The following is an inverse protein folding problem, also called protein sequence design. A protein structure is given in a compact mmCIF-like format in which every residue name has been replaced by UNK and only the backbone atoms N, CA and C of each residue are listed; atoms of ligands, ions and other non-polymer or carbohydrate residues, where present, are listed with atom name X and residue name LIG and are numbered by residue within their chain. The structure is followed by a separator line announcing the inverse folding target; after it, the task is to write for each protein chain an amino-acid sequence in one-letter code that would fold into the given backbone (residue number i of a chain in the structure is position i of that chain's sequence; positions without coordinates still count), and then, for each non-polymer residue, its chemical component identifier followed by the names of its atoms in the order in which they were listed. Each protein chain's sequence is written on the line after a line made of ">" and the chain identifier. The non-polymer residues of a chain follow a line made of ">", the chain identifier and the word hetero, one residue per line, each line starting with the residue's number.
data_IF_806658325065
#
_entry.id   IF_806658325065
#
_cell.length_a   1.000
_cell.length_b   1.000
_cell.length_c   1.000
_cell.angle_alpha   90.00
_cell.angle_beta   90.00
_cell.angle_gamma   90.00
#
_symmetry.space_group_name_H-M   'P 1'
#
loop_
_entity.id
_entity.type
_entity.pdbx_description
1 polymer ?
#
# COMPACT_ATOMS: atom_id res chain seq x y z
N UNK A 1 0.55 20.24 47.27
CA UNK A 1 -0.19 19.21 46.10
C UNK A 1 0.53 18.08 46.53
N UNK A 2 0.17 16.97 47.12
CA UNK A 2 0.78 16.00 47.17
C UNK A 2 1.52 15.13 46.39
N UNK A 3 3.00 14.44 46.38
CA UNK A 3 3.58 13.57 45.26
C UNK A 3 3.17 12.69 44.53
N UNK A 4 1.95 12.67 45.34
CA UNK A 4 1.06 11.35 44.63
C UNK A 4 -0.32 11.60 43.11
N UNK A 5 -0.50 13.23 44.12
CA UNK A 5 -1.68 13.98 43.15
C UNK A 5 -0.81 14.27 41.33
N UNK A 6 0.87 14.81 41.77
CA UNK A 6 1.44 15.49 40.50
C UNK A 6 1.54 13.76 40.21
N UNK A 7 2.00 12.96 40.49
CA UNK A 7 2.57 11.77 39.47
C UNK A 7 0.98 11.06 38.56
N UNK A 8 -0.51 11.55 39.49
CA UNK A 8 -1.72 11.28 38.47
C UNK A 8 -1.92 12.34 37.59
N UNK A 9 -1.34 13.66 37.46
CA UNK A 9 -1.54 14.21 36.75
C UNK A 9 -0.71 14.31 35.26
N UNK A 10 0.60 13.75 35.83
CA UNK A 10 1.28 13.35 34.13
C UNK A 10 0.71 12.47 33.90
N UNK A 11 0.60 11.41 34.22
CA UNK A 11 -0.16 10.08 33.90
C UNK A 11 -1.18 10.57 33.11
N UNK A 12 -2.32 11.52 33.43
CA UNK A 12 -3.50 11.88 32.87
C UNK A 12 -2.84 12.66 31.38
N UNK A 13 -2.09 13.59 31.51
CA UNK A 13 -1.32 14.11 30.40
C UNK A 13 -1.02 13.81 29.72
N UNK A 14 0.00 12.64 30.11
CA UNK A 14 0.52 11.68 28.80
C UNK A 14 -0.65 10.90 28.31
N UNK A 15 -2.09 10.66 28.76
CA UNK A 15 -3.04 9.90 28.28
C UNK A 15 -3.38 10.70 27.16
N UNK A 16 -3.79 12.04 27.62
CA UNK A 16 -4.52 13.15 26.75
C UNK A 16 -3.56 13.12 25.39
N UNK A 17 -1.89 13.55 26.01
CA UNK A 17 -1.27 13.82 24.79
C UNK A 17 -1.36 12.62 23.88
N UNK A 18 -1.15 11.24 24.27
CA UNK A 18 -1.36 10.35 23.04
C UNK A 18 -2.82 9.92 22.10
N UNK A 19 -3.89 10.51 22.98
CA UNK A 19 -5.34 10.31 22.14
C UNK A 19 -5.34 11.80 21.39
N UNK A 20 -5.00 12.48 22.08
CA UNK A 20 -4.83 13.86 20.81
C UNK A 20 -3.71 13.56 19.81
N UNK A 21 -2.60 13.05 20.42
CA UNK A 21 -1.72 12.57 19.01
C UNK A 21 -2.27 11.72 17.89
N UNK A 22 -2.99 10.81 17.87
CA UNK A 22 -3.75 9.47 17.52
C UNK A 22 -4.94 10.12 16.91
N UNK A 23 -5.83 11.43 17.93
CA UNK A 23 -6.82 11.97 16.62
C UNK A 23 -6.57 12.82 15.49
N UNK A 24 -5.14 13.68 15.96
CA UNK A 24 -4.17 14.41 15.06
C UNK A 24 -3.77 13.97 13.74
N UNK A 25 -3.19 12.19 13.97
CA UNK A 25 -2.72 11.71 12.83
C UNK A 25 -3.83 10.97 12.35
N UNK A 26 -5.08 10.80 12.87
CA UNK A 26 -6.27 10.38 11.69
C UNK A 26 -7.26 10.96 11.05
N UNK A 27 -6.90 12.74 11.47
CA UNK A 27 -7.28 13.73 10.81
C UNK A 27 -6.17 13.97 9.29
N UNK A 28 -5.28 13.66 9.63
CA UNK A 28 -4.30 13.90 8.44
C UNK A 28 -4.49 12.93 7.52
N UNK A 29 -5.11 11.90 7.55
CA UNK A 29 -5.89 10.98 6.83
C UNK A 29 -6.94 11.22 5.55
N UNK A 30 -7.89 12.17 5.85
CA UNK A 30 -8.78 12.48 5.58
C UNK A 30 -8.49 13.75 4.62
N UNK A 31 -7.19 14.51 4.65
CA UNK A 31 -6.67 15.55 3.87
C UNK A 31 -5.92 15.02 2.71
N UNK A 32 -5.59 13.80 2.74
CA UNK A 32 -4.95 13.22 1.57
C UNK A 32 -5.76 12.39 0.12
N UNK A 33 -7.06 12.02 0.79
CA UNK A 33 -7.81 12.08 -0.09
C UNK A 33 -8.65 12.67 -0.95
N UNK A 34 -9.09 14.41 -0.33
CA UNK A 34 -8.84 15.39 -1.19
C UNK A 34 -7.99 16.28 -2.37
N UNK A 35 -6.89 15.84 -1.81
CA UNK A 35 -5.36 15.69 -2.24
C UNK A 35 -5.74 15.02 -4.22
N UNK A 36 -5.99 13.93 -4.20
CA UNK A 36 -6.05 12.75 -5.40
C UNK A 36 -7.27 13.49 -6.28
N UNK A 37 -8.23 13.78 -5.59
CA UNK A 37 -9.24 14.43 -6.65
C UNK A 37 -9.37 15.83 -7.45
N UNK A 38 -8.38 16.40 -7.35
CA UNK A 38 -8.11 17.69 -7.96
C UNK A 38 -6.74 17.99 -8.65
N UNK A 39 -6.14 16.91 -9.20
CA UNK A 39 -5.24 17.50 -10.36
C UNK A 39 -5.62 16.63 -11.47
N UNK A 40 -7.14 16.90 -11.75
CA UNK A 40 -7.34 16.16 -13.52
C UNK A 40 -8.00 17.37 -14.27
N UNK A 41 -8.32 18.68 -14.02
CA UNK A 41 -9.02 19.70 -14.97
C UNK A 41 -7.36 20.71 -15.45
N UNK A 42 -6.09 20.21 -15.12
CA UNK A 42 -4.95 20.96 -15.73
C UNK A 42 -4.45 20.61 -16.96
N UNK A 43 -4.53 19.52 -17.72
CA UNK A 43 -3.13 18.95 -18.33
C UNK A 43 -4.24 18.14 -19.84
N UNK A 44 -5.42 18.81 -20.00
CA UNK A 44 -5.79 18.42 -21.49
C UNK A 44 -5.85 19.30 -22.56
N UNK A 45 -5.05 20.40 -22.78
CA UNK A 45 -4.85 21.81 -23.58
C UNK A 45 -3.83 21.69 -24.76
N UNK A 46 -2.73 20.77 -24.45
CA UNK A 46 -1.64 20.62 -25.35
C UNK A 46 -1.00 19.62 -25.83
N UNK A 47 -1.90 18.26 -26.31
CA UNK A 47 -1.78 17.36 -27.00
C UNK A 47 -3.38 17.10 -27.67
N UNK A 48 -3.02 18.31 -29.04
CA UNK A 48 -3.78 18.00 -30.19
C UNK A 48 -2.67 17.92 -31.42
N UNK A 49 -2.63 17.13 -32.23
CA UNK A 49 -2.07 16.52 -33.36
C UNK A 49 -0.74 15.53 -32.85
N UNK A 50 -0.08 14.52 -33.96
CA UNK A 50 0.16 13.89 -34.52
C UNK A 50 0.29 12.55 -33.07
N UNK A 51 -0.21 11.00 -33.19
CA UNK A 51 0.07 10.11 -34.38
C UNK A 51 -0.63 9.39 -34.61
N UNK A 52 -2.01 9.37 -35.84
CA UNK A 52 -3.02 8.78 -35.85
C UNK A 52 -2.51 8.10 -37.04
N UNK A 53 -2.18 6.94 -37.23
CA UNK A 53 -2.05 5.95 -38.73
C UNK A 53 -0.97 5.60 -38.48
N UNK A 54 -1.39 4.03 -38.98
CA UNK A 54 -0.40 2.63 -39.56
C UNK A 54 0.14 1.74 -37.99
N UNK A 55 -0.12 0.44 -38.21
CA UNK A 55 -0.79 -0.46 -39.30
C UNK A 55 -1.77 -1.69 -38.63
N UNK A 56 -2.39 -2.15 -38.92
CA UNK A 56 -3.10 -3.48 -38.63
C UNK A 56 -2.07 -4.21 -38.99
N UNK A 57 -1.84 -5.54 -38.02
CA UNK A 57 -2.03 -6.96 -38.89
C UNK A 57 -1.30 -7.97 -37.87
N UNK A 58 -2.38 -8.50 -38.00
CA UNK A 58 -1.68 -10.10 -37.01
C UNK A 58 -2.25 -10.67 -35.72
N UNK A 59 -3.19 -11.41 -35.38
CA UNK A 59 -3.17 -12.01 -34.49
C UNK A 59 -2.46 -13.61 -34.02
N UNK A 60 -2.53 -13.35 -32.86
CA UNK A 60 -2.35 -14.55 -32.26
C UNK A 60 -2.95 -14.19 -30.79
N UNK A 61 -3.49 -15.49 -30.34
CA UNK A 61 -3.70 -16.30 -29.22
C UNK A 61 -4.64 -15.03 -27.72
N UNK A 62 -5.71 -15.23 -28.09
CA UNK A 62 -7.01 -15.27 -26.40
C UNK A 62 -5.62 -16.84 -25.55
N UNK A 63 -5.81 -15.71 -24.50
CA UNK A 63 -5.36 -17.10 -23.02
C UNK A 63 -4.92 -15.75 -22.07
N UNK A 64 -4.92 -15.77 -21.12
CA UNK A 64 -4.82 -15.03 -19.55
C UNK A 64 -5.17 -13.81 -19.72
N UNK A 65 -6.48 -13.14 -19.40
CA UNK A 65 -6.43 -11.82 -18.92
C UNK A 65 -7.42 -11.39 -17.70
N UNK A 66 -7.19 -12.55 -16.65
CA UNK A 66 -7.89 -12.51 -15.53
C UNK A 66 -6.49 -12.71 -14.05
N UNK A 67 -5.77 -13.18 -14.15
CA UNK A 67 -4.52 -13.10 -13.22
C UNK A 67 -3.85 -11.37 -13.59
N UNK A 68 -4.00 -10.72 -14.39
CA UNK A 68 -2.68 -9.61 -14.22
C UNK A 68 -3.29 -8.24 -13.38
N UNK A 69 -4.68 -8.38 -13.46
CA UNK A 69 -5.70 -7.44 -12.78
C UNK A 69 -5.46 -7.71 -10.98
N UNK A 70 -5.22 -8.42 -9.85
CA UNK A 70 -5.24 -8.51 -9.25
C UNK A 70 -3.64 -8.10 -8.42
N UNK A 71 -2.72 -8.35 -9.24
CA UNK A 71 -1.17 -7.67 -9.00
C UNK A 71 -0.95 -6.33 -9.50
N UNK A 72 -1.34 -5.67 -10.56
CA UNK A 72 -1.63 -4.36 -10.77
C UNK A 72 -1.99 -3.48 -9.09
N UNK A 73 -2.89 -3.74 -8.30
CA UNK A 73 -3.64 -3.81 -6.97
C UNK A 73 -2.79 -3.31 -6.22
N UNK A 74 -1.53 -4.47 -6.06
CA UNK A 74 -0.74 -4.43 -5.30
C UNK A 74 0.46 -2.80 -4.84
N UNK A 75 0.42 -2.44 -3.75
CA UNK A 75 0.95 -1.13 -3.27
C UNK A 75 1.53 -1.45 -2.14
N UNK A 76 3.21 -0.69 -1.46
CA UNK A 76 3.27 -0.96 -0.44
C UNK A 76 2.37 -0.16 0.65
N UNK A 77 2.46 -0.41 1.46
CA UNK A 77 1.40 -0.08 2.87
C UNK A 77 0.33 -0.39 3.18
N UNK A 78 0.01 -1.38 2.04
CA UNK A 78 -0.89 -2.62 2.15
C UNK A 78 -0.85 -3.74 3.73
N UNK A 79 -2.12 -3.50 4.10
CA UNK A 79 -1.82 -4.57 5.19
C UNK A 79 -1.66 -5.93 4.74
N UNK A 80 -1.44 -7.07 5.73
CA UNK A 80 -1.19 -8.40 4.90
C UNK A 80 -2.55 -9.15 4.94
N UNK A 81 -3.84 -8.41 5.45
CA UNK A 81 -4.83 -9.14 5.13
C UNK A 81 -5.68 -8.88 3.68
N UNK A 82 -5.19 -7.58 3.72
CA UNK A 82 -5.80 -6.75 2.04
C UNK A 82 -4.17 -7.64 0.71
N UNK A 83 -3.86 -7.94 0.95
CA UNK A 83 -3.22 -8.39 0.10
C UNK A 83 -3.04 -10.37 0.16
N UNK A 84 -3.34 -10.32 1.15
CA UNK A 84 -4.33 -12.08 1.10
C UNK A 84 -5.61 -11.74 0.42
N UNK A 85 -6.38 -10.69 0.94
CA UNK A 85 -7.78 -10.74 0.27
C UNK A 85 -7.74 -10.88 -1.59
N UNK A 86 -6.54 -10.26 -2.05
CA UNK A 86 -6.24 -10.28 -3.18
C UNK A 86 -5.88 -10.99 -3.72
N UNK A 87 -4.76 -11.54 -3.78
CA UNK A 87 -3.80 -12.93 -3.67
C UNK A 87 -4.13 -13.99 -3.50
N UNK A 88 -4.58 -14.11 -2.01
CA UNK A 88 -4.64 -15.51 -1.71
C UNK A 88 -3.79 -15.79 -0.61
N UNK A 89 -3.31 -16.89 0.05
CA UNK A 89 -2.29 -17.32 0.94
C UNK A 89 -0.87 -17.06 0.11
N UNK A 90 0.49 -16.89 0.37
CA UNK A 90 1.73 -17.50 -0.30
C UNK A 90 1.23 -18.74 -0.46
N UNK A 91 2.39 -19.03 -1.10
CA UNK A 91 2.89 -20.57 -1.24
C UNK A 91 4.06 -20.64 -0.21
N UNK A 92 5.11 -19.53 0.41
CA UNK A 92 6.42 -19.74 1.19
C UNK A 92 5.60 -18.63 1.76
N UNK A 93 6.93 -18.71 2.60
CA UNK A 93 6.68 -17.18 3.89
C UNK A 93 8.30 -17.72 4.28
N UNK A 94 8.83 -16.93 4.23
CA UNK A 94 10.10 -16.81 4.53
C UNK A 94 10.90 -15.78 5.26
N UNK A 95 11.38 -16.08 6.28
CA UNK A 95 11.81 -15.19 7.21
C UNK A 95 13.40 -14.29 6.10
N UNK A 96 13.26 -12.81 6.47
CA UNK A 96 14.41 -12.22 5.85
C UNK A 96 15.51 -12.31 6.44
N UNK A 97 16.76 -12.98 5.37
CA UNK A 97 18.13 -13.39 6.19
C UNK A 97 18.39 -11.82 6.92
N UNK A 98 18.47 -10.73 6.48
CA UNK A 98 19.15 -9.53 6.73
C UNK A 98 18.70 -8.76 7.85
N UNK A 99 17.00 -9.06 8.01
CA UNK A 99 16.10 -8.41 8.89
C UNK A 99 15.44 -9.36 9.14
N UNK A 100 15.33 -10.47 10.81
CA UNK A 100 14.27 -10.60 11.16
C UNK A 100 12.95 -10.56 11.40
N UNK A 101 12.80 -9.24 11.23
CA UNK A 101 11.09 -8.62 11.61
C UNK A 101 10.63 -8.17 10.29
N UNK A 102 11.32 -9.21 9.18
CA UNK A 102 10.33 -8.87 7.38
C UNK A 102 10.36 -10.29 7.30
N UNK A 103 9.45 -10.36 6.90
CA UNK A 103 8.77 -11.82 6.35
C UNK A 103 8.42 -11.60 4.59
N UNK A 104 9.55 -12.00 4.01
CA UNK A 104 9.15 -12.60 2.31
C UNK A 104 8.01 -13.63 2.27
N UNK A 105 7.24 -13.00 1.85
CA UNK A 105 6.20 -13.69 1.21
C UNK A 105 5.72 -14.42 -0.59
N UNK A 106 6.24 -15.19 -0.59
CA UNK A 106 6.08 -15.98 -2.14
C UNK A 106 4.88 -16.39 -2.86
N UNK A 107 4.96 -15.63 -4.27
CA UNK A 107 3.88 -16.11 -4.78
C UNK A 107 4.06 -16.40 -5.99
N UNK A 108 4.33 -17.93 -6.43
CA UNK A 108 4.56 -18.91 -7.67
C UNK A 108 3.97 -18.33 -8.72
N UNK A 109 2.83 -18.60 -8.40
CA UNK A 109 1.99 -18.61 -9.42
C UNK A 109 1.61 -17.39 -9.98
N UNK A 110 2.00 -15.93 -9.46
CA UNK A 110 1.99 -14.75 -9.98
C UNK A 110 3.67 -14.01 -10.32
N UNK A 111 4.42 -14.75 -9.78
CA UNK A 111 5.92 -14.61 -10.17
C UNK A 111 6.39 -13.45 -9.18
N UNK A 112 5.76 -13.24 -8.09
CA UNK A 112 5.84 -12.54 -6.81
C UNK A 112 6.47 -12.87 -5.38
N UNK A 113 7.23 -11.76 -4.83
CA UNK A 113 8.09 -11.95 -4.06
C UNK A 113 7.23 -10.12 -3.33
N UNK A 114 6.39 -10.43 -2.23
CA UNK A 114 5.87 -9.39 -1.23
C UNK A 114 6.69 -9.28 0.49
N UNK A 115 7.34 -8.55 0.36
CA UNK A 115 8.10 -8.23 1.64
C UNK A 115 7.28 -7.40 2.90
N UNK A 116 6.69 -8.31 3.57
CA UNK A 116 6.06 -7.67 4.86
C UNK A 116 7.09 -7.38 6.25
N UNK A 117 6.39 -6.11 6.82
CA UNK A 117 7.36 -5.84 8.45
C UNK A 117 5.89 -5.15 8.86
N UNK A 118 5.76 -5.73 9.98
CA UNK A 118 4.67 -5.29 10.88
C UNK A 118 3.34 -4.85 10.35
N UNK A 119 3.22 -6.07 9.96
CA UNK A 119 1.91 -6.46 8.87
C UNK A 119 1.60 -5.01 7.88
N UNK A 120 2.70 -5.23 7.19
CA UNK A 120 2.26 -3.92 5.96
C UNK A 120 3.56 -4.40 5.07
N UNK A 121 3.13 -4.49 3.62
CA UNK A 121 3.86 -4.22 2.71
C UNK A 121 4.73 -3.56 2.87
N UNK A 122 6.05 -3.93 2.67
CA UNK A 122 7.32 -2.80 2.67
C UNK A 122 7.90 -2.97 0.97
N UNK A 123 8.11 -3.32 0.33
CA UNK A 123 8.38 -3.95 -0.39
C UNK A 123 7.47 -4.74 -2.16
N UNK A 124 7.79 -4.89 -2.86
CA UNK A 124 7.08 -6.08 -3.91
C UNK A 124 7.92 -6.09 -4.91
N UNK A 125 8.67 -7.45 -5.07
CA UNK A 125 9.34 -7.52 -6.33
C UNK A 125 8.83 -8.73 -7.13
N UNK A 126 9.79 -8.76 -8.14
CA UNK A 126 9.58 -9.68 -9.46
C UNK A 126 10.43 -11.06 -8.84
N UNK A 127 9.91 -12.26 -8.85
CA UNK A 127 11.17 -13.19 -8.70
C UNK A 127 11.69 -13.75 -9.64
#
# INVERSE_FOLDING_TARGET
>A
MDKQNFRRLLLVAVLVGVGWWIHEKHLTIQGVVDAITRPLMGSRAAVKESEQKRVVADASQVVARDEEKPVEALHEGMTDLEVRGLLGDPDEILPDRDNPLRLKWVYKKIDRIVVIEHYRVVSIAIR
#
